data_IF_245263177925
#
_entry.id   IF_245263177925
#
_cell.length_a   1.000
_cell.length_b   1.000
_cell.length_c   1.000
_cell.angle_alpha   90.00
_cell.angle_beta   90.00
_cell.angle_gamma   90.00
#
_symmetry.space_group_name_H-M   'P 1'
#
loop_
_entity.id
_entity.type
_entity.pdbx_description
1 polymer ?
#
# COMPACT_ATOMS: atom_id res chain seq x y z
N UNK A 1 18.91 29.92 44.95
CA UNK A 1 19.34 28.51 44.55
C UNK A 1 19.16 28.01 44.13
N UNK A 2 18.47 27.95 43.98
CA UNK A 2 17.24 26.63 43.34
C UNK A 2 16.94 27.08 41.92
N UNK A 3 16.75 27.43 41.32
CA UNK A 3 16.60 28.01 40.16
C UNK A 3 16.48 26.39 39.80
N UNK A 4 17.45 26.36 39.16
CA UNK A 4 17.67 25.17 38.05
C UNK A 4 16.92 24.71 38.05
N UNK A 5 15.88 24.24 38.49
CA UNK A 5 15.42 23.28 38.92
C UNK A 5 14.24 23.07 37.36
N UNK A 6 14.18 23.87 37.19
CA UNK A 6 13.22 24.74 36.18
C UNK A 6 13.01 24.04 35.14
N UNK A 7 14.59 24.03 34.77
CA UNK A 7 14.57 23.71 33.03
C UNK A 7 14.44 22.35 32.75
N UNK A 8 14.60 21.43 33.48
CA UNK A 8 14.48 20.09 32.76
C UNK A 8 13.53 20.00 31.90
N UNK A 9 12.18 20.49 32.59
CA UNK A 9 11.03 19.79 31.99
C UNK A 9 10.97 20.18 30.74
N UNK A 10 11.89 20.91 29.93
CA UNK A 10 11.01 21.21 28.48
C UNK A 10 11.27 20.43 28.05
N UNK A 11 12.47 19.53 27.96
CA UNK A 11 12.42 18.58 26.91
C UNK A 11 11.43 17.30 26.79
N UNK A 12 10.79 16.96 27.77
CA UNK A 12 10.02 15.76 26.66
C UNK A 12 9.21 16.11 25.89
N UNK A 13 8.63 17.47 25.88
CA UNK A 13 7.60 17.36 24.40
C UNK A 13 8.27 17.04 23.39
N UNK A 14 9.23 16.92 22.90
CA UNK A 14 9.32 16.91 21.79
C UNK A 14 9.52 15.54 21.28
N UNK A 15 9.61 14.56 21.36
CA UNK A 15 9.37 13.90 20.60
C UNK A 15 8.26 13.28 20.36
N UNK A 16 6.98 13.83 20.01
CA UNK A 16 6.67 13.47 19.30
C UNK A 16 6.76 13.47 17.79
N UNK A 17 7.11 13.15 17.55
CA UNK A 17 7.31 13.41 15.99
C UNK A 17 6.58 12.49 15.54
N UNK A 18 5.95 12.82 14.44
CA UNK A 18 4.99 11.96 13.81
C UNK A 18 5.59 11.51 13.03
N UNK A 19 6.09 10.88 12.49
CA UNK A 19 6.31 10.21 11.67
C UNK A 19 5.31 9.97 10.70
N UNK A 20 5.26 9.38 9.21
CA UNK A 20 4.49 9.51 8.43
C UNK A 20 4.49 8.29 8.55
N UNK A 21 3.07 7.78 8.41
CA UNK A 21 2.86 6.55 8.68
C UNK A 21 2.38 6.11 7.39
N UNK A 22 2.44 4.10 7.38
CA UNK A 22 1.09 3.88 6.59
C UNK A 22 0.75 3.65 6.85
N UNK A 23 -0.77 4.26 5.42
CA UNK A 23 -1.97 4.03 6.32
C UNK A 23 -2.74 3.12 4.88
N UNK A 24 -3.29 2.41 5.40
CA UNK A 24 -4.68 1.67 4.96
C UNK A 24 -5.68 2.79 3.74
N UNK A 25 -6.17 2.15 2.73
CA UNK A 25 -7.26 3.02 2.28
C UNK A 25 -7.23 2.20 1.00
N UNK A 26 -8.37 2.85 0.02
CA UNK A 26 -8.35 2.28 -1.22
C UNK A 26 -7.61 3.45 -2.44
N UNK A 27 -7.24 2.65 -3.27
CA UNK A 27 -6.66 3.75 -4.52
C UNK A 27 -7.82 3.90 -5.34
N UNK A 28 -8.13 4.60 -6.07
CA UNK A 28 -9.55 4.93 -6.95
C UNK A 28 -8.71 4.70 -8.58
N UNK A 29 -9.52 3.94 -9.41
CA UNK A 29 -9.27 4.22 -11.06
C UNK A 29 -7.57 4.03 -11.38
N UNK A 30 -7.15 2.54 -10.88
CA UNK A 30 -5.96 2.10 -10.61
C UNK A 30 -5.86 1.32 -12.43
N UNK A 31 -5.16 1.89 -12.93
CA UNK A 31 -4.53 1.02 -14.48
C UNK A 31 -3.77 -0.13 -14.31
N UNK A 32 -3.77 -1.47 -14.42
CA UNK A 32 -2.59 -2.42 -14.28
C UNK A 32 -1.74 -1.86 -15.44
N UNK A 33 -0.48 -1.70 -15.28
CA UNK A 33 0.45 -1.84 -16.27
C UNK A 33 1.29 -2.76 -16.60
N UNK A 34 1.42 -3.34 -15.25
CA UNK A 34 2.50 -4.92 -15.50
C UNK A 34 1.87 -5.52 -14.57
N UNK A 35 1.44 -7.03 -14.16
CA UNK A 35 1.14 -7.79 -13.62
C UNK A 35 2.58 -9.20 -13.66
N UNK A 36 3.04 -9.31 -12.66
CA UNK A 36 4.38 -10.09 -12.76
C UNK A 36 4.13 -11.91 -11.39
N UNK A 37 3.36 -12.34 -12.08
CA UNK A 37 3.87 -13.72 -11.53
C UNK A 37 4.96 -14.22 -10.80
N UNK A 38 5.42 -14.87 -9.67
CA UNK A 38 6.72 -14.95 -9.63
C UNK A 38 7.03 -16.31 -8.92
N UNK A 39 7.60 -16.96 -9.06
CA UNK A 39 7.68 -18.29 -8.43
C UNK A 39 8.11 -18.39 -6.94
N UNK A 40 8.02 -16.78 -6.27
CA UNK A 40 8.33 -17.25 -4.84
C UNK A 40 7.15 -16.82 -3.98
N UNK A 41 6.75 -16.25 -3.19
CA UNK A 41 5.71 -16.19 -2.11
C UNK A 41 4.52 -15.47 -2.49
N UNK A 42 4.86 -14.30 -3.65
CA UNK A 42 4.09 -13.73 -4.03
C UNK A 42 3.63 -13.18 -5.61
N UNK A 43 3.09 -12.20 -5.72
CA UNK A 43 2.86 -11.87 -7.49
C UNK A 43 2.84 -10.08 -7.11
N UNK A 44 3.52 -9.78 -8.15
CA UNK A 44 3.62 -8.11 -8.12
C UNK A 44 3.18 -7.75 -9.09
N UNK A 45 2.65 -6.49 -8.85
CA UNK A 45 2.04 -5.39 -9.68
C UNK A 45 2.46 -3.87 -9.84
N UNK A 46 2.37 -3.38 -11.17
CA UNK A 46 2.79 -2.08 -11.33
C UNK A 46 1.25 -1.50 -11.67
N UNK A 47 1.01 -0.49 -10.68
CA UNK A 47 0.06 0.22 -11.13
C UNK A 47 -0.04 1.92 -11.31
N UNK A 48 -0.77 2.36 -12.29
CA UNK A 48 -1.08 4.04 -12.06
C UNK A 48 -2.48 3.60 -11.63
N UNK A 49 -2.25 5.05 -10.64
CA UNK A 49 -3.68 5.49 -9.99
C UNK A 49 -3.37 6.66 -9.46
N UNK A 50 -4.35 7.12 -8.36
CA UNK A 50 -4.68 8.52 -8.20
C UNK A 50 -3.56 8.30 -6.55
N UNK A 51 -4.01 8.93 -5.33
CA UNK A 51 -2.69 8.73 -4.90
C UNK A 51 -2.79 7.56 -3.67
N UNK A 52 -1.67 7.09 -3.51
CA UNK A 52 -1.22 5.73 -3.19
C UNK A 52 -1.21 6.38 -1.08
N UNK A 53 -2.39 5.69 -0.06
CA UNK A 53 -2.02 6.39 1.08
C UNK A 53 -1.07 5.57 2.18
N UNK A 54 -0.54 4.42 1.44
CA UNK A 54 0.32 3.45 2.25
C UNK A 54 1.71 4.09 2.65
N UNK A 55 1.90 5.20 1.64
CA UNK A 55 3.45 5.80 2.51
C UNK A 55 4.42 5.23 1.95
N UNK A 56 4.54 3.87 1.43
CA UNK A 56 5.70 2.62 0.97
C UNK A 56 6.04 3.28 -0.21
N UNK A 57 7.59 3.64 -0.36
CA UNK A 57 8.22 3.99 -0.91
C UNK A 57 8.12 4.05 -2.06
N UNK A 58 8.03 2.56 -2.68
CA UNK A 58 7.33 2.65 -4.34
C UNK A 58 5.73 2.95 -4.55
N UNK A 59 5.78 3.73 -4.82
CA UNK A 59 3.92 4.38 -5.05
C UNK A 59 3.63 3.53 -5.54
N UNK A 60 4.45 2.73 -7.14
CA UNK A 60 3.35 2.08 -7.49
C UNK A 60 3.62 0.72 -8.01
N UNK A 61 4.42 0.19 -6.70
CA UNK A 61 4.20 -1.13 -6.98
C UNK A 61 3.60 -1.56 -5.87
N UNK A 62 3.05 -2.80 -6.16
CA UNK A 62 2.05 -3.25 -5.01
C UNK A 62 2.67 -5.32 -4.93
N UNK A 63 2.29 -5.86 -4.12
CA UNK A 63 2.42 -7.09 -3.99
C UNK A 63 1.22 -8.00 -3.75
N UNK A 64 0.83 -8.87 -3.46
CA UNK A 64 0.17 -9.64 -3.01
C UNK A 64 0.50 -10.92 -2.46
N UNK A 65 0.40 -11.54 -1.78
CA UNK A 65 0.97 -13.16 -1.31
C UNK A 65 0.14 -13.75 -1.89
N UNK A 66 0.86 -15.29 -2.30
CA UNK A 66 -0.20 -16.25 -2.74
C UNK A 66 -0.49 -16.89 -1.76
N UNK A 67 -0.16 -16.69 -0.13
CA UNK A 67 -1.17 -17.45 0.62
C UNK A 67 -2.18 -16.59 1.01
N UNK A 68 -2.13 -15.46 0.67
CA UNK A 68 -3.19 -14.67 1.47
C UNK A 68 -4.65 -15.29 0.97
N UNK A 69 -5.85 -14.73 1.72
CA UNK A 69 -6.79 -15.13 1.48
C UNK A 69 -7.43 -14.46 -0.26
N UNK A 70 -8.07 -15.46 -0.94
CA UNK A 70 -8.52 -14.83 -2.03
C UNK A 70 -7.49 -14.24 -3.08
N UNK A 71 -6.32 -14.76 -2.92
CA UNK A 71 -4.91 -14.13 -3.72
C UNK A 71 -5.10 -14.88 -5.57
N UNK A 72 -6.03 -15.83 -5.14
CA UNK A 72 -6.02 -16.49 -6.94
C UNK A 72 -7.28 -15.60 -7.63
N UNK A 73 -8.49 -14.89 -6.69
CA UNK A 73 -9.18 -14.34 -7.03
C UNK A 73 -8.59 -13.01 -7.50
N UNK A 74 -7.95 -11.97 -6.64
CA UNK A 74 -7.43 -10.91 -7.16
C UNK A 74 -6.49 -11.16 -8.88
N UNK A 75 -5.35 -12.37 -8.33
CA UNK A 75 -5.18 -12.11 -9.63
C UNK A 75 -6.29 -12.22 -10.77
N UNK A 76 -7.15 -12.99 -11.03
CA UNK A 76 -7.97 -13.21 -12.32
C UNK A 76 -8.73 -12.14 -12.35
N UNK A 77 -8.83 -11.11 -11.41
CA UNK A 77 -9.58 -10.07 -11.74
C UNK A 77 -8.66 -9.02 -12.19
N UNK A 78 -7.41 -9.36 -11.81
CA UNK A 78 -6.32 -7.79 -12.14
C UNK A 78 -6.04 -8.66 -13.98
N UNK A 79 -6.07 -10.07 -13.94
CA UNK A 79 -5.72 -10.17 -15.69
C UNK A 79 -7.38 -9.55 -16.70
N UNK A 80 -8.15 -9.79 -15.50
CA UNK A 80 -9.28 -9.32 -16.37
C UNK A 80 -9.40 -8.22 -16.69
N UNK A 81 -8.87 -7.27 -15.84
CA UNK A 81 -8.96 -6.03 -15.97
C UNK A 81 -7.85 -4.88 -17.17
N UNK A 82 -6.74 -6.29 -17.44
CA UNK A 82 -6.01 -5.86 -18.22
C UNK A 82 -6.63 -6.16 -19.94
N UNK A 83 -7.65 -7.03 -19.97
CA UNK A 83 -8.42 -7.35 -21.16
C UNK A 83 -9.49 -7.07 -21.48
N UNK A 84 -10.37 -6.51 -20.05
CA UNK A 84 -11.52 -5.93 -20.68
C UNK A 84 -11.77 -4.53 -20.35
N UNK A 85 -10.67 -3.65 -19.62
CA UNK A 85 -10.89 -1.99 -19.60
C UNK A 85 -12.17 -2.05 -18.41
N UNK A 86 -11.87 -2.65 -17.53
CA UNK A 86 -12.55 -2.56 -16.27
C UNK A 86 -12.14 -1.36 -15.43
N UNK A 87 -12.91 -0.63 -14.66
CA UNK A 87 -12.74 0.22 -13.84
C UNK A 87 -12.01 -0.55 -12.31
N UNK A 88 -11.00 -0.53 -11.74
CA UNK A 88 -10.47 -1.33 -10.73
C UNK A 88 -10.12 -0.12 -9.94
N UNK A 89 -10.23 -0.56 -8.39
CA UNK A 89 -9.60 0.15 -7.75
C UNK A 89 -9.25 -0.89 -6.51
N UNK A 90 -7.84 -0.45 -5.56
CA UNK A 90 -7.06 -1.29 -4.46
C UNK A 90 -7.17 -1.07 -3.68
N UNK A 91 -7.44 -1.84 -2.85
CA UNK A 91 -7.19 -1.32 -1.35
C UNK A 91 -5.87 -2.09 -0.84
N UNK A 92 -5.20 -0.93 -0.08
CA UNK A 92 -3.71 -1.39 0.18
C UNK A 92 -4.29 -1.31 1.81
N UNK A 93 -2.89 -2.22 2.54
CA UNK A 93 -3.32 -2.32 3.57
C UNK A 93 -2.73 -1.11 5.19
N UNK A 94 -1.85 -0.63 3.77
CA UNK A 94 -0.43 0.29 4.75
C UNK A 94 0.99 -0.60 5.34
N UNK A 95 1.13 -1.70 5.06
CA UNK A 95 2.04 -2.61 5.21
C UNK A 95 2.89 -2.49 3.83
N UNK A 96 4.07 -2.04 4.03
CA UNK A 96 5.43 -2.13 3.07
C UNK A 96 6.30 -3.28 3.09
N UNK A 97 6.24 -3.96 2.24
CA UNK A 97 7.23 -4.97 2.37
C UNK A 97 7.98 -4.83 0.91
N UNK A 98 8.99 -5.92 0.71
CA UNK A 98 10.00 -6.21 -0.27
C UNK A 98 10.52 -4.94 -1.01
N UNK A 99 11.09 -4.22 -1.10
CA UNK A 99 11.65 -2.97 -1.39
C UNK A 99 10.92 -1.82 -1.34
N UNK A 100 9.64 -2.27 -0.21
CA UNK A 100 8.91 -0.77 -0.25
C UNK A 100 7.70 -0.73 -1.09
N UNK A 101 7.05 -1.82 -1.76
CA UNK A 101 5.67 -2.32 -2.17
C UNK A 101 4.92 -1.96 -1.38
N UNK A 102 3.78 -1.65 -1.99
CA UNK A 102 2.28 -1.41 -1.03
C UNK A 102 1.57 -3.24 -0.85
N UNK A 103 1.40 -3.63 -0.23
CA UNK A 103 0.18 -4.63 0.19
C UNK A 103 -1.16 -4.50 -0.69
N UNK A 104 -1.84 -5.38 -1.42
CA UNK A 104 -2.70 -5.12 -1.85
C UNK A 104 -3.60 -6.31 -0.61
N UNK A 105 -5.05 -5.71 -0.13
CA UNK A 105 -5.58 -6.93 0.05
C UNK A 105 -7.01 -7.07 -0.57
N UNK A 106 -7.49 -5.80 -1.37
CA UNK A 106 -8.66 -6.29 -1.98
C UNK A 106 -8.50 -5.45 -2.84
N UNK A 107 -9.64 -6.21 -4.14
CA UNK A 107 -9.41 -5.02 -5.42
C UNK A 107 -10.96 -5.12 -5.65
N UNK A 108 -11.75 -4.12 -6.26
CA UNK A 108 -13.02 -4.07 -6.52
C UNK A 108 -12.61 -3.65 -8.26
N UNK A 109 -13.25 -4.35 -8.62
CA UNK A 109 -13.89 -4.06 -10.43
C UNK A 109 -15.35 -4.02 -10.42
N UNK A 110 -15.68 -2.90 -11.58
CA UNK A 110 -17.19 -1.96 -12.12
C UNK A 110 -16.47 -2.25 -13.51
N UNK A 111 -18.09 -2.31 -14.38
CA UNK A 111 -17.91 -1.76 -15.43
C UNK A 111 -17.27 -0.04 -15.79
N UNK A 112 -16.53 -0.30 -16.94
CA UNK A 112 -16.41 0.82 -17.19
C UNK A 112 -17.61 1.75 -17.93
#
# INVERSE_FOLDING_TARGET
MIRWITLLIVIGSLMLSSTARAEAGWIDEVTVIELIPTAKHYFELRLSGKKNPSGCREKDWFYINYEARGADKMFDLFVEGIQSSLRLRVYVTGICNLNGYSEISAVSASPN
#
